data_IF_571577536145
#
_entry.id   IF_571577536145
#
_cell.length_a   1.000
_cell.length_b   1.000
_cell.length_c   1.000
_cell.angle_alpha   90.00
_cell.angle_beta   90.00
_cell.angle_gamma   90.00
#
_symmetry.space_group_name_H-M   'P 1'
#
loop_
_entity.id
_entity.type
_entity.pdbx_description
1 polymer ?
#
# COMPACT_ATOMS: atom_id res chain seq x y z
N UNK A 1 -22.36 0.76 27.05
CA UNK A 1 -21.72 2.07 26.58
C UNK A 1 -21.37 2.78 25.94
N UNK A 2 -21.35 3.23 24.88
CA UNK A 2 -20.79 3.15 23.53
C UNK A 2 -19.95 3.61 23.35
N UNK A 3 -19.12 2.94 22.20
CA UNK A 3 -17.95 3.18 21.66
C UNK A 3 -18.20 3.61 19.49
N UNK A 4 -17.44 5.10 19.59
CA UNK A 4 -17.34 5.86 18.52
C UNK A 4 -17.33 5.31 17.03
N UNK A 5 -18.36 5.22 16.28
CA UNK A 5 -18.14 4.55 14.86
C UNK A 5 -17.10 4.90 14.32
N UNK A 6 -16.66 4.71 13.56
CA UNK A 6 -15.24 4.38 12.01
C UNK A 6 -15.86 5.86 11.53
N UNK A 7 -15.19 6.17 10.53
CA UNK A 7 -15.62 7.25 9.45
C UNK A 7 -15.70 6.22 8.88
N UNK A 8 -16.56 6.73 7.63
CA UNK A 8 -17.72 5.96 6.62
C UNK A 8 -16.75 5.67 5.63
N UNK A 9 -16.37 5.05 5.43
CA UNK A 9 -15.72 4.38 3.84
C UNK A 9 -17.01 4.44 2.63
N UNK A 10 -16.92 5.35 2.38
CA UNK A 10 -18.30 5.86 1.40
C UNK A 10 -18.87 4.73 0.33
N UNK A 11 -19.73 4.00 0.71
CA UNK A 11 -20.29 3.39 -0.36
C UNK A 11 -21.44 4.38 -0.99
N UNK A 12 -21.12 4.40 -2.40
CA UNK A 12 -21.95 4.83 -3.00
C UNK A 12 -22.94 3.86 -3.45
N UNK A 13 -23.97 4.13 -3.30
CA UNK A 13 -25.50 3.29 -4.40
C UNK A 13 -25.33 4.21 -5.86
N UNK A 14 -24.54 3.60 -6.90
CA UNK A 14 -24.94 4.11 -8.03
C UNK A 14 -25.88 2.95 -8.76
N UNK A 15 -27.07 3.22 -8.56
CA UNK A 15 -27.62 2.58 -9.50
C UNK A 15 -26.66 2.71 -11.27
N UNK A 16 -26.10 2.04 -12.27
CA UNK A 16 -26.01 1.43 -13.06
C UNK A 16 -27.34 1.29 -13.98
N UNK A 17 -27.77 1.91 -14.84
CA UNK A 17 -28.44 0.83 -15.54
C UNK A 17 -27.63 0.22 -16.82
N UNK A 18 -27.93 -0.59 -17.14
CA UNK A 18 -27.14 -1.93 -17.70
C UNK A 18 -25.72 -1.46 -18.53
N UNK A 19 -24.48 -1.67 -19.01
CA UNK A 19 -23.30 -1.96 -19.25
C UNK A 19 -23.02 -2.84 -19.73
N UNK A 20 -23.45 -3.96 -20.63
CA UNK A 20 -22.43 -5.03 -20.32
C UNK A 20 -20.75 -4.86 -21.00
N UNK A 21 -20.07 -5.57 -20.27
CA UNK A 21 -18.69 -5.59 -20.63
C UNK A 21 -17.97 -5.39 -21.21
N UNK A 22 -17.44 -4.29 -22.32
CA UNK A 22 -16.79 -5.06 -23.66
C UNK A 22 -15.71 -6.15 -23.63
N UNK A 23 -15.59 -6.98 -24.63
CA UNK A 23 -14.74 -7.96 -24.79
C UNK A 23 -13.10 -7.17 -24.91
N UNK A 24 -12.22 -7.49 -24.22
CA UNK A 24 -10.80 -6.43 -23.71
C UNK A 24 -9.99 -6.95 -25.83
N UNK A 25 -9.80 -5.70 -26.33
CA UNK A 25 -9.03 -5.76 -27.34
C UNK A 25 -7.58 -4.40 -26.73
N UNK A 26 -6.68 -4.40 -26.84
CA UNK A 26 -5.30 -3.41 -26.04
C UNK A 26 -6.26 -2.55 -26.49
N UNK A 27 -6.41 -1.53 -25.90
CA UNK A 27 -6.10 0.08 -25.92
C UNK A 27 -5.94 0.79 -24.84
N UNK A 28 -4.77 1.79 -24.72
CA UNK A 28 -4.52 2.38 -23.41
C UNK A 28 -5.66 2.92 -22.06
N UNK A 29 -5.67 2.27 -21.30
CA UNK A 29 -6.53 2.96 -20.51
C UNK A 29 -6.60 4.14 -20.15
N UNK A 30 -6.85 5.07 -20.54
CA UNK A 30 -6.67 6.69 -19.74
C UNK A 30 -8.09 6.74 -19.14
N UNK A 31 -7.36 6.77 -17.49
CA UNK A 31 -8.22 6.89 -16.00
C UNK A 31 -8.59 8.41 -16.48
N UNK A 32 -9.51 8.89 -17.03
CA UNK A 32 -9.98 10.11 -16.44
C UNK A 32 -11.07 10.30 -14.85
N UNK A 33 -9.55 10.77 -13.78
CA UNK A 33 -10.23 10.89 -12.81
C UNK A 33 -11.61 12.03 -12.35
N UNK A 34 -12.83 11.63 -12.90
CA UNK A 34 -13.43 12.73 -11.58
C UNK A 34 -13.55 13.26 -10.75
N UNK A 35 -13.08 14.11 -10.42
CA UNK A 35 -12.62 14.92 -8.84
C UNK A 35 -14.10 14.75 -8.57
N UNK A 36 -14.51 14.38 -7.61
CA UNK A 36 -15.63 15.18 -6.51
C UNK A 36 -15.04 15.95 -5.51
N UNK A 37 -15.10 17.28 -5.49
CA UNK A 37 -14.04 17.98 -4.61
C UNK A 37 -14.97 18.04 -3.33
N UNK A 38 -13.97 17.26 -2.47
CA UNK A 38 -14.02 17.10 -1.03
C UNK A 38 -13.38 18.54 -0.72
N UNK A 39 -14.27 18.97 0.51
CA UNK A 39 -13.92 20.09 1.55
C UNK A 39 -12.74 19.74 2.66
N UNK A 40 -11.78 20.87 2.75
CA UNK A 40 -10.76 20.26 3.50
C UNK A 40 -10.79 19.99 4.43
N UNK A 41 -12.02 20.24 5.22
CA UNK A 41 -12.40 19.99 6.65
C UNK A 41 -12.82 18.34 6.91
N UNK A 42 -13.38 18.14 5.98
CA UNK A 42 -13.92 16.45 5.66
C UNK A 42 -12.44 15.78 5.46
N UNK A 43 -11.10 15.73 4.75
CA UNK A 43 -9.80 15.93 4.42
C UNK A 43 -9.08 15.58 5.86
N UNK A 44 -9.18 16.21 6.66
CA UNK A 44 -8.33 16.42 7.73
C UNK A 44 -9.07 15.65 8.76
N UNK A 45 -10.63 15.43 8.87
CA UNK A 45 -11.35 14.25 9.75
C UNK A 45 -11.06 12.97 9.16
N UNK A 46 -11.28 12.78 8.27
CA UNK A 46 -10.93 11.32 7.55
C UNK A 46 -9.33 11.23 7.95
N UNK A 47 -8.28 11.72 8.00
CA UNK A 47 -7.06 11.66 8.38
C UNK A 47 -7.01 11.00 9.51
N UNK A 48 -7.18 12.41 10.67
CA UNK A 48 -7.30 11.49 11.95
C UNK A 48 -7.85 10.47 12.63
N UNK A 49 -9.00 10.08 12.11
CA UNK A 49 -9.71 9.05 12.60
C UNK A 49 -8.66 7.59 11.47
N UNK A 50 -8.42 7.81 10.21
CA UNK A 50 -7.84 6.88 10.03
C UNK A 50 -6.41 6.32 10.58
N UNK A 51 -5.62 7.51 10.95
CA UNK A 51 -4.55 6.88 12.20
C UNK A 51 -4.96 6.24 13.30
N UNK A 52 -5.75 6.85 14.16
CA UNK A 52 -6.51 6.15 14.98
C UNK A 52 -6.71 4.27 14.84
N UNK A 53 -7.45 4.47 13.94
CA UNK A 53 -8.16 3.28 13.55
C UNK A 53 -6.78 2.31 13.49
N UNK A 54 -6.01 2.50 12.48
CA UNK A 54 -4.68 1.72 11.90
C UNK A 54 -4.05 1.10 12.92
N UNK A 55 -3.83 2.77 13.95
CA UNK A 55 -2.63 2.20 15.38
C UNK A 55 -4.04 1.36 16.32
N UNK A 56 -5.25 1.56 16.16
CA UNK A 56 -5.84 0.80 17.11
C UNK A 56 -5.74 -1.33 16.78
N UNK A 57 -5.60 -1.08 15.11
CA UNK A 57 -6.11 -2.62 14.40
C UNK A 57 -4.52 -3.55 15.01
N UNK A 58 -3.88 -2.66 14.24
CA UNK A 58 -2.25 -3.30 14.82
C UNK A 58 -2.03 -3.40 16.14
N UNK A 59 -2.40 -2.76 16.93
CA UNK A 59 -2.28 -3.04 18.65
C UNK A 59 -2.69 -4.03 18.97
N UNK A 60 -4.48 -4.46 18.05
CA UNK A 60 -5.26 -5.92 18.64
C UNK A 60 -4.62 -6.63 17.58
N UNK A 61 -4.16 -6.66 16.61
CA UNK A 61 -4.05 -7.73 15.59
C UNK A 61 -2.58 -8.62 15.58
N UNK A 62 -1.74 -7.59 15.76
CA UNK A 62 -0.50 -7.70 15.45
C UNK A 62 -0.16 -7.90 14.21
N UNK A 63 0.27 -9.33 13.99
CA UNK A 63 0.88 -9.83 12.75
C UNK A 63 0.18 -10.88 12.21
N UNK A 64 -1.15 -11.01 12.41
CA UNK A 64 -1.88 -12.38 12.53
C UNK A 64 -2.97 -12.56 11.57
N UNK A 65 -2.94 -10.96 11.58
CA UNK A 65 -4.46 -10.91 10.85
C UNK A 65 -4.50 -11.14 9.29
N UNK A 66 -2.81 -10.68 8.64
CA UNK A 66 -2.56 -10.81 6.98
C UNK A 66 -1.86 -11.72 7.29
N UNK A 67 -2.82 -12.57 5.71
CA UNK A 67 -1.34 -13.82 5.56
C UNK A 67 -0.05 -13.15 4.67
N UNK A 68 0.69 -13.78 4.75
CA UNK A 68 1.91 -13.71 4.04
C UNK A 68 1.93 -13.70 2.51
N UNK A 69 2.04 -12.97 1.73
CA UNK A 69 2.49 -12.76 0.47
C UNK A 69 3.04 -13.20 -0.57
N UNK A 70 3.40 -15.01 -0.13
CA UNK A 70 4.39 -15.35 -0.87
C UNK A 70 3.78 -16.03 -2.80
N UNK A 71 2.71 -15.49 -2.87
CA UNK A 71 2.64 -15.46 -4.31
C UNK A 71 3.20 -13.68 -5.28
N UNK A 72 3.78 -13.35 -4.98
CA UNK A 72 4.55 -12.14 -5.12
C UNK A 72 5.60 -12.62 -5.89
N UNK A 73 6.26 -13.93 -5.08
CA UNK A 73 7.17 -14.11 -6.10
C UNK A 73 7.12 -14.91 -7.50
N UNK A 74 5.86 -15.31 -7.36
CA UNK A 74 5.21 -16.01 -8.87
C UNK A 74 4.93 -15.33 -9.60
N UNK A 75 4.05 -14.07 -9.33
CA UNK A 75 3.39 -12.71 -9.89
C UNK A 75 4.13 -12.20 -10.76
N UNK A 76 5.52 -11.52 -9.94
CA UNK A 76 5.91 -10.29 -10.22
C UNK A 76 7.79 -10.48 -9.95
N UNK A 77 8.17 -11.82 -9.71
CA UNK A 77 9.45 -12.35 -9.62
C UNK A 77 10.82 -11.39 -10.55
N UNK A 78 9.96 -11.39 -11.47
CA UNK A 78 11.32 -11.02 -12.77
C UNK A 78 11.55 -9.44 -12.16
N UNK A 79 10.70 -9.17 -11.44
CA UNK A 79 10.81 -7.44 -10.94
C UNK A 79 11.93 -7.36 -10.02
N UNK A 80 12.34 -8.25 -9.09
CA UNK A 80 12.97 -9.02 -8.08
C UNK A 80 14.39 -9.07 -8.28
N UNK A 81 14.34 -10.06 -8.87
CA UNK A 81 15.53 -11.28 -9.63
C UNK A 81 16.45 -10.13 -10.40
N UNK A 82 17.56 -10.19 -9.93
CA UNK A 82 18.65 -9.50 -10.66
C UNK A 82 18.94 -10.29 -11.95
N UNK A 83 19.09 -9.15 -13.29
CA UNK A 83 19.72 -9.51 -14.37
C UNK A 83 21.08 -9.77 -14.06
N UNK A 84 21.61 -11.12 -14.79
CA UNK A 84 22.56 -11.46 -15.09
C UNK A 84 24.11 -10.57 -14.76
N UNK A 85 24.01 -9.51 -15.12
CA UNK A 85 24.93 -8.63 -15.33
C UNK A 85 24.96 -7.74 -14.32
N UNK A 86 24.37 -7.64 -13.21
CA UNK A 86 24.06 -6.58 -12.30
C UNK A 86 24.39 -7.22 -10.95
N UNK A 87 25.73 -7.20 -10.64
CA UNK A 87 26.76 -7.46 -8.99
C UNK A 87 25.90 -6.53 -7.99
N UNK A 88 25.27 -6.05 -8.11
CA UNK A 88 24.53 -5.51 -6.38
C UNK A 88 23.25 -5.91 -6.64
N UNK A 89 22.33 -6.25 -5.72
CA UNK A 89 20.67 -6.42 -5.81
C UNK A 89 19.80 -5.50 -5.75
N UNK A 90 18.72 -5.56 -6.10
CA UNK A 90 17.38 -4.46 -6.18
C UNK A 90 17.28 -3.85 -4.80
N UNK A 91 16.65 -2.53 -4.97
CA UNK A 91 16.30 -1.75 -4.03
C UNK A 91 14.76 -1.51 -4.45
N UNK A 92 13.57 -2.23 -3.36
CA UNK A 92 12.26 -2.19 -3.11
C UNK A 92 12.26 -1.71 -1.99
N UNK A 93 10.89 -0.32 -2.38
CA UNK A 93 10.12 0.36 -1.41
C UNK A 93 8.89 -0.55 -1.06
N UNK A 94 8.48 -0.54 0.05
CA UNK A 94 6.71 -1.09 0.31
C UNK A 94 7.02 0.09 0.93
N UNK A 95 5.14 0.92 -0.26
CA UNK A 95 4.48 1.82 0.53
C UNK A 95 3.44 1.20 1.44
N UNK A 96 3.28 1.09 2.69
CA UNK A 96 1.94 0.47 3.55
C UNK A 96 2.54 -0.71 3.68
N UNK A 97 3.23 -0.63 4.71
CA UNK A 97 3.74 -2.24 4.87
C UNK A 97 3.12 -2.74 5.78
N UNK A 98 2.43 -2.42 6.57
CA UNK A 98 1.77 -3.16 7.97
C UNK A 98 3.12 -4.13 9.33
N UNK A 99 2.09 -4.79 9.46
CA UNK A 99 3.13 -5.75 10.41
C UNK A 99 4.54 -6.84 9.37
N UNK A 100 4.51 -6.14 8.06
CA UNK A 100 5.94 -7.16 7.06
C UNK A 100 5.59 -7.83 6.05
N UNK A 101 4.01 -8.03 5.86
CA UNK A 101 3.74 -9.76 5.23
C UNK A 101 3.59 -10.06 3.80
N UNK A 102 4.12 -8.12 2.93
CA UNK A 102 5.42 -8.68 1.97
C UNK A 102 6.72 -8.58 2.11
N UNK A 103 6.92 -7.78 2.99
CA UNK A 103 8.23 -8.05 2.93
C UNK A 103 9.39 -8.83 3.67
N UNK A 104 8.34 -9.66 4.47
CA UNK A 104 9.21 -10.93 5.12
C UNK A 104 9.56 -12.31 3.92
N UNK A 105 8.23 -12.57 3.40
CA UNK A 105 8.39 -13.28 2.11
C UNK A 105 9.65 -13.25 0.97
N UNK A 106 9.48 -12.01 0.46
CA UNK A 106 10.32 -11.31 -0.76
C UNK A 106 11.57 -11.24 -0.12
N UNK A 107 11.95 -10.39 1.01
CA UNK A 107 13.82 -10.86 1.27
C UNK A 107 14.14 -12.37 1.74
N UNK A 108 13.16 -13.17 1.99
CA UNK A 108 13.23 -15.04 1.85
C UNK A 108 13.60 -15.52 0.77
N UNK A 109 12.69 -15.29 0.22
CA UNK A 109 12.67 -15.82 -2.08
C UNK A 109 13.79 -14.66 -2.31
N UNK A 110 14.12 -13.61 -2.37
CA UNK A 110 15.44 -12.89 -3.14
C UNK A 110 16.34 -12.42 -2.24
N UNK A 111 17.45 -12.72 -1.50
CA UNK A 111 17.98 -12.68 -0.16
C UNK A 111 18.99 -11.35 -0.86
N UNK A 112 19.30 -10.76 -2.04
CA UNK A 112 19.63 -9.59 -2.12
C UNK A 112 19.38 -8.55 -2.60
N UNK A 113 17.97 -8.46 -2.49
CA UNK A 113 17.33 -7.31 -1.78
C UNK A 113 17.50 -6.37 -0.84
N UNK A 114 17.39 -5.23 -1.07
CA UNK A 114 17.30 -4.42 -0.23
C UNK A 114 16.00 -3.57 -0.19
N UNK A 115 15.17 -3.62 1.08
CA UNK A 115 14.12 -3.07 1.14
C UNK A 115 13.99 -1.91 2.15
N UNK A 116 13.30 -0.59 1.36
CA UNK A 116 12.80 0.28 2.02
C UNK A 116 11.43 0.18 2.22
N UNK A 117 10.93 0.33 3.75
CA UNK A 117 9.07 0.26 3.58
C UNK A 117 8.76 1.53 4.93
N UNK A 118 7.41 1.84 4.42
CA UNK A 118 6.92 2.71 5.14
C UNK A 118 5.66 2.57 5.72
N UNK A 119 4.78 2.88 6.57
CA UNK A 119 3.63 2.81 6.93
C UNK A 119 3.42 3.84 8.21
N UNK A 120 2.05 4.81 7.59
CA UNK A 120 1.69 6.12 9.01
C UNK A 120 1.73 5.52 10.16
N UNK A 121 1.32 4.02 10.79
CA UNK A 121 1.22 3.78 11.93
C UNK A 121 2.58 3.71 12.67
N UNK A 122 3.04 3.83 13.54
CA UNK A 122 4.10 3.36 14.33
C UNK A 122 4.07 1.98 14.17
N UNK A 123 2.60 1.50 14.72
CA UNK A 123 3.13 0.57 15.27
C UNK A 123 3.41 -0.43 14.36
N UNK A 124 2.54 -0.50 13.10
CA UNK A 124 2.99 -1.26 12.03
C UNK A 124 4.46 -1.42 11.97
N UNK A 125 5.41 0.27 11.63
CA UNK A 125 6.51 -0.41 12.02
C UNK A 125 7.30 -0.78 12.95
N UNK A 126 6.99 -0.54 14.19
CA UNK A 126 7.13 -1.25 15.43
C UNK A 126 6.93 -2.90 14.81
N UNK A 127 5.97 -3.45 14.76
CA UNK A 127 5.97 -4.75 14.05
C UNK A 127 6.73 -5.49 13.17
N UNK A 128 7.22 -4.57 12.31
CA UNK A 128 7.92 -5.07 11.28
C UNK A 128 9.96 -5.44 11.71
N UNK A 129 9.76 -4.43 12.97
CA UNK A 129 11.19 -3.99 13.73
C UNK A 129 11.27 -5.12 14.44
N UNK A 130 10.55 -5.62 15.38
CA UNK A 130 10.03 -7.44 16.01
C UNK A 130 10.05 -8.44 15.30
N UNK A 131 9.70 -8.41 13.97
CA UNK A 131 10.05 -9.46 13.47
C UNK A 131 11.33 -10.22 13.76
N UNK A 132 11.33 -11.75 13.78
CA UNK A 132 12.36 -12.68 14.10
C UNK A 132 13.62 -12.35 12.78
N UNK A 133 13.00 -12.49 11.61
CA UNK A 133 13.99 -12.02 10.14
C UNK A 133 14.44 -10.39 10.28
N UNK A 134 13.66 -9.65 10.80
CA UNK A 134 14.17 -8.25 10.90
C UNK A 134 16.02 -8.20 10.95
N UNK A 135 16.32 -7.41 9.87
CA UNK A 135 17.63 -6.95 9.56
C UNK A 135 17.46 -5.60 9.11
N UNK A 136 18.58 -4.71 10.39
CA UNK A 136 18.74 -2.92 9.62
C UNK A 136 19.87 -3.09 8.64
N UNK A 137 19.79 -4.15 8.00
CA UNK A 137 21.71 -3.82 7.17
C UNK A 137 20.54 -4.43 5.70
N UNK A 138 19.32 -4.75 5.87
CA UNK A 138 18.55 -5.75 4.26
C UNK A 138 17.06 -4.97 4.87
N UNK A 139 16.69 -4.11 5.51
CA UNK A 139 15.36 -3.56 5.99
C UNK A 139 15.26 -1.83 6.39
N UNK A 140 14.94 -0.85 5.94
CA UNK A 140 14.96 0.64 6.86
C UNK A 140 13.62 0.59 6.47
N UNK A 141 12.78 0.54 7.58
CA UNK A 141 11.09 0.41 8.34
C UNK A 141 11.53 2.19 8.64
N UNK A 142 10.15 2.73 8.07
CA UNK A 142 10.41 4.58 8.60
C UNK A 142 8.92 4.85 8.66
N UNK A 143 8.42 5.39 9.93
CA UNK A 143 7.15 5.96 9.76
C UNK A 143 6.92 7.04 8.76
N UNK A 144 5.66 6.59 7.53
CA UNK A 144 5.61 8.13 6.76
C UNK A 144 4.36 7.56 6.30
N UNK A 145 3.59 8.88 6.47
CA UNK A 145 1.95 9.31 5.58
C UNK A 145 2.48 9.50 4.00
N UNK A 146 2.70 8.38 3.24
CA UNK A 146 3.06 8.92 1.62
C UNK A 146 2.00 9.60 0.66
N UNK A 147 0.95 10.03 1.13
CA UNK A 147 0.25 11.03 0.79
C UNK A 147 0.06 12.70 1.05
N UNK A 148 1.41 12.87 2.73
CA UNK A 148 2.04 14.38 3.23
C UNK A 148 3.08 14.21 3.01
N UNK A 149 3.60 13.12 3.94
CA UNK A 149 5.22 13.53 4.01
C UNK A 149 6.07 13.24 2.59
N UNK A 150 7.36 13.84 2.46
CA UNK A 150 8.14 13.53 1.72
C UNK A 150 9.09 12.01 2.11
N UNK A 151 8.63 11.02 1.00
CA UNK A 151 9.89 9.79 0.82
C UNK A 151 11.30 10.37 0.99
N UNK A 152 12.06 11.46 0.63
CA UNK A 152 13.09 11.37 -0.05
C UNK A 152 13.40 11.75 1.61
N UNK A 153 12.72 11.94 2.25
CA UNK A 153 13.51 12.17 3.82
C UNK A 153 14.17 10.86 4.24
N UNK A 154 13.73 10.07 3.73
CA UNK A 154 13.68 8.91 4.40
C UNK A 154 14.89 7.67 3.40
N UNK A 155 14.90 8.30 1.98
CA UNK A 155 14.68 7.18 0.60
C UNK A 155 15.61 8.51 0.30
N UNK A 156 17.08 7.96 -0.44
CA UNK A 156 17.56 8.37 -1.55
C UNK A 156 16.89 8.89 -2.84
N UNK A 157 16.64 9.85 -3.31
CA UNK A 157 15.98 10.00 -4.50
C UNK A 157 16.76 9.31 -6.00
N UNK A 158 15.95 8.76 -6.66
CA UNK A 158 16.08 8.05 -7.94
C UNK A 158 17.09 6.89 -7.42
N UNK A 159 16.47 5.82 -6.24
CA UNK A 159 17.53 4.82 -6.16
C UNK A 159 16.88 3.46 -5.78
N UNK A 160 15.36 3.98 -5.99
CA UNK A 160 14.48 2.84 -6.01
C UNK A 160 14.34 1.86 -7.32
N UNK A 161 14.71 0.52 -7.51
CA UNK A 161 13.79 0.16 -8.41
C UNK A 161 12.53 -0.05 -8.95
N UNK A 162 11.91 -0.72 -7.92
CA UNK A 162 10.76 -1.35 -7.77
C UNK A 162 10.17 -0.26 -6.77
N UNK A 163 8.52 -0.13 -6.59
CA UNK A 163 7.60 0.73 -5.23
C UNK A 163 6.73 -0.51 -5.61
N UNK A 164 6.17 -0.87 -4.36
CA UNK A 164 5.33 -1.84 -4.43
C UNK A 164 3.94 -1.04 -3.83
N UNK A 165 2.87 -1.16 -4.12
CA UNK A 165 1.48 -0.44 -3.64
C UNK A 165 0.37 -1.69 -3.27
N UNK A 166 0.49 -2.58 -2.29
CA UNK A 166 -0.19 -3.80 -1.84
C UNK A 166 -1.29 -3.35 -0.99
N UNK A 167 -2.76 -3.86 -1.80
CA UNK A 167 -3.73 -3.06 -0.75
C UNK A 167 -3.68 -1.59 -0.30
N UNK A 168 -2.79 -1.04 -0.78
CA UNK A 168 -2.81 0.55 -0.20
C UNK A 168 -3.67 1.42 -0.11
N UNK A 169 -3.37 1.80 -1.64
CA UNK A 169 -4.58 2.65 -2.19
C UNK A 169 -6.20 2.62 -1.82
N UNK A 170 -6.92 1.29 -2.04
CA UNK A 170 -7.61 1.24 -1.41
C UNK A 170 -8.19 1.76 0.26
N UNK A 171 -7.15 1.54 0.84
CA UNK A 171 -6.96 2.47 2.34
C UNK A 171 -6.72 3.88 2.32
N UNK A 172 -6.84 4.44 1.04
CA UNK A 172 -6.56 6.09 0.87
C UNK A 172 -7.68 6.49 0.53
N UNK A 173 -7.85 7.87 0.64
CA UNK A 173 -9.06 8.93 -0.20
C UNK A 173 -8.58 9.01 -1.57
N UNK A 174 -9.69 8.86 -2.29
CA UNK A 174 -9.28 9.22 -4.08
C UNK A 174 -8.60 10.33 -4.30
N UNK A 175 -8.66 11.05 -3.74
CA UNK A 175 -8.02 12.84 -4.26
C UNK A 175 -6.57 12.57 -3.35
N UNK A 176 -5.91 11.49 -2.81
CA UNK A 176 -4.99 11.64 -2.18
C UNK A 176 -3.90 10.55 -2.96
N UNK A 177 -4.65 9.74 -3.58
CA UNK A 177 -4.01 8.54 -4.38
C UNK A 177 -2.71 9.08 -5.59
N UNK A 178 -3.27 10.69 -6.11
CA UNK A 178 -2.40 11.33 -6.56
C UNK A 178 -1.26 11.57 -6.17
N UNK A 179 -1.04 12.01 -4.58
CA UNK A 179 0.19 12.95 -4.49
C UNK A 179 1.21 11.69 -3.96
N UNK A 180 0.48 10.28 -3.38
CA UNK A 180 1.11 9.17 -3.56
C UNK A 180 2.30 8.49 -4.09
N UNK A 181 1.59 8.74 -5.58
CA UNK A 181 2.31 8.25 -6.68
C UNK A 181 2.83 9.27 -7.62
N UNK A 182 3.07 10.51 -7.22
CA UNK A 182 3.90 11.68 -7.01
C UNK A 182 4.99 11.53 -6.54
N UNK A 183 4.98 11.49 -5.32
CA UNK A 183 5.85 11.04 -3.99
C UNK A 183 6.67 9.81 -4.55
N UNK A 184 6.37 8.65 -4.85
CA UNK A 184 7.02 7.39 -5.33
C UNK A 184 7.76 7.69 -6.01
N UNK A 185 7.85 8.69 -7.34
CA UNK A 185 8.42 9.03 -8.46
C UNK A 185 9.36 9.36 -8.08
N UNK A 186 9.70 10.11 -6.89
CA UNK A 186 10.91 11.13 -6.47
C UNK A 186 11.94 9.82 -6.30
N UNK A 187 11.48 9.02 -5.42
CA UNK A 187 12.81 8.14 -4.93
C UNK A 187 12.44 7.03 -6.20
N UNK A 188 12.23 6.62 -7.31
CA UNK A 188 12.17 5.90 -8.74
C UNK A 188 13.18 5.99 -9.26
N UNK A 189 14.02 5.12 -9.50
CA UNK A 189 15.53 5.23 -10.62
C UNK A 189 14.13 5.21 -11.75
N UNK A 190 15.20 6.11 -12.67
CA UNK A 190 14.95 6.65 -14.15
C UNK A 190 14.44 4.83 -14.79
N UNK A 191 13.33 4.52 -14.90
CA UNK A 191 12.62 2.83 -15.54
C UNK A 191 12.94 1.85 -14.21
N UNK A 192 13.09 2.62 -13.12
CA UNK A 192 12.09 1.46 -12.16
C UNK A 192 10.45 1.33 -12.11
N UNK A 193 9.75 0.79 -11.51
CA UNK A 193 8.50 0.45 -11.77
C UNK A 193 7.70 0.20 -10.40
N UNK A 194 6.45 0.99 -10.53
CA UNK A 194 5.51 0.74 -9.62
C UNK A 194 4.82 0.03 -9.80
N UNK A 195 4.30 -1.03 -8.61
CA UNK A 195 3.89 -2.72 -9.31
C UNK A 195 2.64 -2.10 -8.02
N UNK A 196 1.24 -2.40 -8.53
CA UNK A 196 0.31 -1.72 -7.83
C UNK A 196 -1.19 -3.15 -7.89
N UNK A 197 -1.15 -3.40 -6.76
CA UNK A 197 -2.53 -4.83 -6.48
C UNK A 197 -3.19 -4.26 -5.13
N UNK A 198 -4.71 -3.82 -5.81
CA UNK A 198 -5.50 -3.84 -4.97
C UNK A 198 -7.11 -4.20 -5.35
N UNK A 199 -7.81 -3.80 -4.25
CA UNK A 199 -9.20 -4.19 -4.60
C UNK A 199 -9.82 -3.49 -5.83
N UNK A 200 -10.70 -4.25 -6.65
CA UNK A 200 -11.12 -3.80 -7.77
C UNK A 200 -12.74 -3.51 -7.36
N UNK A 201 -13.41 -2.75 -7.36
CA UNK A 201 -14.94 -2.50 -8.02
C UNK A 201 -15.44 -3.97 -8.10
N UNK A 202 -16.28 -4.57 -6.81
CA UNK A 202 -16.92 -5.65 -6.96
C UNK A 202 -16.14 -6.86 -6.52
N UNK A 203 -14.97 -6.72 -6.21
CA UNK A 203 -13.92 -7.55 -5.55
C UNK A 203 -14.69 -8.60 -4.52
N UNK A 204 -14.63 -9.45 -4.92
CA UNK A 204 -15.27 -10.85 -3.13
C UNK A 204 -13.88 -10.17 -1.73
N UNK A 205 -13.18 -9.79 -2.56
CA UNK A 205 -12.40 -9.73 -1.09
C UNK A 205 -12.75 -8.26 -0.72
N UNK A 206 -13.23 -6.82 -1.20
CA UNK A 206 -13.53 -6.32 -1.31
C UNK A 206 -14.98 -6.22 -0.58
N UNK A 207 -15.58 -7.02 -0.52
CA UNK A 207 -16.76 -7.09 -0.19
C UNK A 207 -16.94 -7.53 1.63
N UNK A 208 -15.92 -8.42 1.14
CA UNK A 208 -15.26 -9.23 2.85
C UNK A 208 -14.68 -7.97 3.59
N UNK A 209 -14.06 -7.57 2.75
CA UNK A 209 -13.26 -6.39 4.07
C UNK A 209 -14.22 -5.14 4.32
N UNK A 210 -14.96 -4.59 3.44
CA UNK A 210 -16.21 -3.99 4.07
C UNK A 210 -16.84 -4.51 4.92
N UNK A 211 -17.37 -5.92 4.93
CA UNK A 211 -18.10 -6.58 6.22
C UNK A 211 -17.43 -6.38 7.40
N UNK A 212 -16.19 -6.34 7.43
CA UNK A 212 -15.33 -6.66 8.69
C UNK A 212 -15.48 -4.85 9.47
N UNK A 213 -14.76 -3.97 8.22
CA UNK A 213 -15.17 -2.49 8.74
C UNK A 213 -16.62 -2.09 9.53
N UNK A 214 -17.11 -2.81 8.83
CA UNK A 214 -19.31 -2.84 9.67
C UNK A 214 -19.24 -3.57 10.86
N UNK A 215 -18.41 -4.21 10.83
CA UNK A 215 -18.64 -4.79 12.44
C UNK A 215 -18.09 -4.58 13.78
N UNK A 216 -17.11 -3.50 13.06
CA UNK A 216 -16.85 -2.71 14.36
C UNK A 216 -16.78 -1.05 14.04
N UNK A 217 -18.19 -1.11 13.66
CA UNK A 217 -18.53 0.29 13.63
C UNK A 217 -20.08 0.46 14.42
#
# INVERSE_FOLDING_TARGET
MHAAGAPPVTVWPAKWEGISAPRVSRRYLSIRFRTSFYSQSENHHYSRRSEQYWDKFYKLHKNKFFKDRHYLEKDWGRYFDDEIESSNGKVVLEVGCGAGNTIFPLIAAFPKLYVHACDFSAKAVTLVKSHANYSSEKINVFVCDAAKDDLCANVVPFTVDVVTLIFTLSAVSPCKMASILENCKQVLKPNGHILLRDYAVGDSAQVEHMKYIRQDT
#
